data_IF_156714869181
#
_entry.id   IF_156714869181
#
_cell.length_a   1.000
_cell.length_b   1.000
_cell.length_c   1.000
_cell.angle_alpha   90.00
_cell.angle_beta   90.00
_cell.angle_gamma   90.00
#
_symmetry.space_group_name_H-M   'P 1'
#
loop_
_entity.id
_entity.type
_entity.pdbx_description
1 polymer ?
#
# COMPACT_ATOMS: atom_id res chain seq x y z
N UNK A 1 -6.50 18.84 -29.47
CA UNK A 1 -6.85 18.48 -27.95
C UNK A 1 -6.21 17.69 -27.97
N UNK A 2 -4.80 18.13 -27.18
CA UNK A 2 -3.59 17.28 -26.64
C UNK A 2 -3.17 17.75 -25.12
N UNK A 3 -4.58 17.54 -24.79
CA UNK A 3 -4.01 17.74 -22.82
C UNK A 3 -3.93 16.29 -22.46
N UNK A 4 -2.96 15.04 -22.98
CA UNK A 4 -2.90 13.81 -22.40
C UNK A 4 -1.20 13.83 -21.75
N UNK A 5 -0.83 14.24 -22.76
CA UNK A 5 1.16 14.00 -22.33
C UNK A 5 1.20 14.99 -21.44
N UNK A 6 1.09 16.00 -21.13
CA UNK A 6 1.52 17.31 -19.70
C UNK A 6 1.08 16.44 -18.14
N UNK A 7 -0.01 15.30 -18.42
CA UNK A 7 -0.33 15.08 -16.84
C UNK A 7 0.47 14.28 -16.22
N UNK A 8 1.19 13.72 -17.55
CA UNK A 8 2.04 12.42 -16.89
C UNK A 8 3.25 12.76 -16.25
N UNK A 9 4.17 14.15 -16.62
CA UNK A 9 4.84 14.99 -15.95
C UNK A 9 5.06 15.00 -14.43
N UNK A 10 3.76 14.87 -13.57
CA UNK A 10 3.98 15.48 -12.22
C UNK A 10 3.20 14.56 -11.32
N UNK A 11 3.28 13.01 -12.18
CA UNK A 11 2.56 11.81 -11.22
C UNK A 11 3.80 11.33 -10.51
N UNK A 12 3.54 11.47 -9.14
CA UNK A 12 4.15 10.33 -8.01
C UNK A 12 3.74 9.30 -8.03
N UNK A 13 4.55 8.23 -7.21
CA UNK A 13 4.65 7.00 -7.19
C UNK A 13 3.06 6.39 -7.00
N UNK A 14 1.74 7.05 -6.11
CA UNK A 14 0.95 6.77 -5.93
C UNK A 14 -0.14 7.31 -6.95
N UNK A 15 -0.04 8.17 -8.09
CA UNK A 15 -0.38 8.06 -9.46
C UNK A 15 0.02 7.25 -10.18
N UNK A 16 1.17 6.95 -10.31
CA UNK A 16 1.47 5.29 -10.68
C UNK A 16 1.05 3.83 -10.26
N UNK A 17 0.71 4.17 -8.90
CA UNK A 17 0.45 2.65 -8.74
C UNK A 17 -1.12 2.52 -8.62
N UNK A 18 -2.11 3.58 -8.53
CA UNK A 18 -3.48 3.43 -9.39
C UNK A 18 -3.69 3.43 -10.28
N UNK A 19 -2.92 3.99 -11.39
CA UNK A 19 -2.97 3.91 -13.25
C UNK A 19 -2.04 2.69 -13.67
N UNK A 20 -1.70 1.51 -12.92
CA UNK A 20 -1.13 0.65 -12.78
C UNK A 20 -2.51 -0.93 -12.54
N UNK A 21 -2.67 -1.25 -13.60
CA UNK A 21 -3.54 -2.40 -14.08
C UNK A 21 -3.06 -3.70 -12.81
N UNK A 22 -3.14 -3.36 -11.45
CA UNK A 22 -3.17 -4.10 -10.33
C UNK A 22 -3.42 -6.00 -10.46
N UNK A 23 -3.05 -6.69 -10.30
CA UNK A 23 -2.40 -8.04 -10.62
C UNK A 23 -3.77 -8.46 -10.34
N UNK A 24 -4.76 -9.33 -10.83
CA UNK A 24 -5.99 -9.84 -10.35
C UNK A 24 -6.09 -10.47 -9.34
N UNK A 25 -6.33 -10.00 -8.11
CA UNK A 25 -6.04 -10.44 -6.98
C UNK A 25 -6.46 -11.87 -6.79
N UNK A 26 -5.75 -12.92 -6.87
CA UNK A 26 -6.02 -14.29 -7.07
C UNK A 26 -6.02 -14.51 -5.69
N UNK A 27 -7.01 -15.87 -5.37
CA UNK A 27 -7.02 -16.63 -4.30
C UNK A 27 -5.92 -17.29 -3.67
N UNK A 28 -4.83 -16.33 -2.63
CA UNK A 28 -3.61 -16.95 -1.73
C UNK A 28 -2.91 -15.10 -2.42
N UNK A 29 -3.43 -14.56 -2.77
CA UNK A 29 -2.45 -13.15 -3.15
C UNK A 29 -1.84 -12.65 -1.44
N UNK A 30 -0.24 -12.91 -1.34
CA UNK A 30 -0.04 -12.02 -0.03
C UNK A 30 0.40 -10.89 -0.56
N UNK A 31 -0.01 -9.97 -0.12
CA UNK A 31 -0.39 -7.89 -0.08
C UNK A 31 1.34 -8.19 0.24
N UNK A 32 1.55 -8.53 1.55
CA UNK A 32 2.98 -7.88 2.19
C UNK A 32 4.41 -8.21 1.57
N UNK A 33 4.20 -9.70 0.69
CA UNK A 33 5.14 -10.19 -0.76
C UNK A 33 5.32 -9.41 -1.86
N UNK A 34 4.09 -9.13 -2.12
CA UNK A 34 3.42 -8.13 -3.02
C UNK A 34 4.57 -6.52 -2.90
N UNK A 35 3.99 -5.86 -1.66
CA UNK A 35 5.07 -4.84 -1.47
C UNK A 35 6.72 -5.06 -1.58
N UNK A 36 6.72 -6.27 -0.75
CA UNK A 36 8.05 -6.67 -0.63
C UNK A 36 8.83 -6.90 -2.13
N UNK A 37 8.69 -7.15 -2.96
CA UNK A 37 8.58 -7.46 -4.57
C UNK A 37 8.67 -5.45 -5.16
N UNK A 38 7.54 -5.07 -4.98
CA UNK A 38 7.65 -3.78 -5.57
C UNK A 38 8.00 -3.20 -4.73
N UNK A 39 8.23 -3.04 -3.79
CA UNK A 39 9.47 -2.16 -2.98
C UNK A 39 10.75 -1.09 -3.58
N UNK A 40 10.88 -1.87 -4.37
CA UNK A 40 12.30 -1.25 -5.37
C UNK A 40 11.57 -0.68 -6.56
N UNK A 41 10.31 -0.65 -7.04
CA UNK A 41 9.48 0.53 -7.74
C UNK A 41 8.69 1.67 -6.86
N UNK A 42 8.48 1.31 -5.86
CA UNK A 42 7.42 2.28 -5.06
C UNK A 42 8.50 2.22 -3.84
N UNK A 43 9.53 3.26 -3.80
CA UNK A 43 10.35 2.73 -2.20
C UNK A 43 9.55 3.87 -1.54
N UNK A 44 8.66 4.83 -1.51
CA UNK A 44 7.48 5.17 -0.19
C UNK A 44 6.67 4.82 0.13
N UNK A 45 5.76 4.22 -1.14
CA UNK A 45 4.38 3.23 -0.75
C UNK A 45 4.91 2.13 -0.14
N UNK A 46 6.17 1.37 -0.61
CA UNK A 46 6.87 0.30 0.03
C UNK A 46 6.72 0.22 1.28
N UNK A 47 7.66 1.07 1.91
CA UNK A 47 7.82 1.69 2.96
C UNK A 47 6.29 1.95 3.74
N UNK A 48 5.52 2.64 3.70
CA UNK A 48 4.34 2.93 4.14
C UNK A 48 3.44 1.97 4.10
N UNK A 49 3.44 0.92 3.21
CA UNK A 49 2.51 -0.63 3.29
C UNK A 49 3.46 -1.72 4.08
N UNK A 50 4.35 -1.51 4.44
CA UNK A 50 5.25 -2.31 5.69
C UNK A 50 4.77 -1.45 7.02
N UNK A 51 5.30 -0.34 7.00
CA UNK A 51 4.41 0.48 7.94
C UNK A 51 2.78 0.14 8.58
N UNK A 52 2.18 0.31 8.07
CA UNK A 52 0.79 0.55 7.69
C UNK A 52 0.12 -1.09 7.51
N UNK A 53 0.74 -1.99 7.30
CA UNK A 53 0.59 -3.75 6.82
C UNK A 53 1.35 -4.26 8.47
N UNK A 54 2.20 -4.28 8.68
CA UNK A 54 3.49 -4.56 10.08
C UNK A 54 2.59 -4.14 11.30
N UNK A 55 2.04 -3.01 11.38
CA UNK A 55 0.80 -2.78 12.74
C UNK A 55 0.03 -3.39 12.55
N UNK A 56 0.02 -4.49 13.27
CA UNK A 56 -1.29 -5.59 13.54
C UNK A 56 -2.23 -4.63 14.23
N UNK A 57 -3.63 -5.01 13.20
CA UNK A 57 -4.76 -3.81 13.13
C UNK A 57 -5.48 -4.34 14.99
N UNK A 58 -4.77 -5.07 14.98
CA UNK A 58 -5.19 -5.60 16.75
C UNK A 58 -4.88 -4.50 17.73
N UNK A 59 -4.36 -3.49 17.70
CA UNK A 59 -4.21 -2.44 18.13
C UNK A 59 -5.75 -1.90 18.46
N UNK A 60 -6.98 -2.22 18.68
CA UNK A 60 -7.83 -2.94 19.52
C UNK A 60 -7.40 -3.59 20.98
N UNK A 61 -5.98 -3.23 21.14
CA UNK A 61 -5.40 -3.65 22.91
C UNK A 61 -5.42 -2.74 23.49
N UNK A 62 -6.36 -1.48 22.99
CA UNK A 62 -6.75 -0.32 24.27
C UNK A 62 -7.50 -0.99 25.15
N UNK A 63 -8.97 -2.00 24.64
CA UNK A 63 -9.91 -2.20 25.81
C UNK A 63 -10.03 -3.75 25.93
N UNK A 64 -8.69 -4.34 26.10
CA UNK A 64 -8.25 -5.74 26.57
C UNK A 64 -7.48 -5.47 27.80
N UNK A 65 -6.95 -4.53 28.69
CA UNK A 65 -6.48 -4.04 29.65
C UNK A 65 -6.87 -3.22 30.56
N UNK A 66 -8.42 -2.71 30.36
CA UNK A 66 -8.94 -1.94 31.24
C UNK A 66 -10.22 -2.79 31.56
N UNK A 67 -10.06 -3.97 31.48
CA UNK A 67 -11.51 -4.70 31.95
C UNK A 67 -10.66 -5.84 32.89
N UNK A 68 -9.80 -5.70 33.96
CA UNK A 68 -9.36 -6.59 34.97
C UNK A 68 -8.56 -6.22 35.88
N UNK A 69 -9.24 -5.18 36.80
CA UNK A 69 -8.44 -4.27 37.64
C UNK A 69 -9.63 -3.66 38.68
#
# INVERSE_FOLDING_TARGET
MDTDLNDNMQKNEVDWYLMENLEKKSPGFDIMNWWKVNSTKYPILGQMARDILAIPLSTVASEFAFSTG
#
